data_IF_751215222452
#
_entry.id   IF_751215222452
#
_cell.length_a   1.000
_cell.length_b   1.000
_cell.length_c   1.000
_cell.angle_alpha   90.00
_cell.angle_beta   90.00
_cell.angle_gamma   90.00
#
_symmetry.space_group_name_H-M   'P 1'
#
loop_
_entity.id
_entity.type
_entity.pdbx_description
1 polymer ?
#
# COMPACT_ATOMS: atom_id res chain seq x y z
N UNK A 1 -11.75 -1.51 -41.02
CA UNK A 1 -10.51 -1.27 -40.18
C UNK A 1 -9.93 0.20 -40.35
N UNK A 2 -10.07 1.01 -39.24
CA UNK A 2 -9.33 1.78 -39.58
C UNK A 2 -7.86 1.82 -39.21
N UNK A 3 -6.71 2.17 -40.32
CA UNK A 3 -5.26 2.18 -39.57
C UNK A 3 -5.07 3.53 -39.25
N UNK A 4 -4.31 3.60 -37.70
CA UNK A 4 -3.91 4.63 -37.88
C UNK A 4 -2.19 4.65 -37.73
N UNK A 5 -1.40 5.55 -38.83
CA UNK A 5 0.06 5.14 -38.57
C UNK A 5 0.55 6.59 -37.61
N UNK A 6 0.59 6.02 -36.36
CA UNK A 6 1.13 7.24 -35.47
C UNK A 6 2.54 6.93 -35.33
N UNK A 7 4.08 7.82 -35.38
CA UNK A 7 4.88 7.72 -35.83
C UNK A 7 5.57 7.48 -33.95
N UNK A 8 6.17 7.18 -33.68
CA UNK A 8 6.52 6.67 -32.18
C UNK A 8 7.57 7.78 -31.50
N UNK A 9 7.75 8.70 -32.61
CA UNK A 9 8.68 10.22 -32.23
C UNK A 9 8.92 11.13 -32.00
N UNK A 10 7.45 11.71 -32.97
CA UNK A 10 6.51 12.99 -32.04
C UNK A 10 5.38 12.82 -31.84
N UNK A 11 4.95 13.35 -30.84
CA UNK A 11 3.52 13.42 -29.90
C UNK A 11 2.59 13.80 -31.21
N UNK A 12 2.06 13.59 -32.06
CA UNK A 12 0.84 13.80 -32.72
C UNK A 12 0.87 12.42 -33.66
N UNK A 13 -0.42 12.13 -33.79
CA UNK A 13 -1.13 11.01 -34.70
C UNK A 13 -1.54 11.98 -35.88
N UNK A 14 -1.56 11.85 -37.31
CA UNK A 14 -2.09 12.09 -38.51
C UNK A 14 -3.03 11.39 -39.30
N UNK A 15 -3.94 11.76 -39.46
CA UNK A 15 -5.10 10.95 -40.39
C UNK A 15 -4.89 10.20 -42.04
N UNK A 16 -4.47 8.97 -42.00
CA UNK A 16 -4.03 8.38 -43.38
C UNK A 16 -4.44 9.58 -44.30
N UNK A 17 -3.49 9.84 -45.45
CA UNK A 17 -3.83 10.25 -46.47
C UNK A 17 -4.70 10.07 -47.49
N UNK A 18 -5.33 8.66 -46.99
CA UNK A 18 -6.54 8.07 -47.63
C UNK A 18 -7.55 8.41 -47.18
N UNK A 19 -7.79 9.34 -46.27
CA UNK A 19 -8.88 9.60 -45.73
C UNK A 19 -10.44 10.54 -46.31
N UNK A 20 -11.34 10.04 -46.80
CA UNK A 20 -12.26 10.60 -47.83
C UNK A 20 -13.23 11.27 -46.56
N UNK A 21 -13.47 12.30 -45.80
CA UNK A 21 -14.32 12.18 -45.04
C UNK A 21 -14.39 14.09 -44.28
N UNK A 22 -15.32 14.47 -43.83
CA UNK A 22 -15.23 15.76 -43.52
C UNK A 22 -14.45 17.00 -42.58
N UNK A 23 -14.26 15.43 -41.76
CA UNK A 23 -13.77 16.11 -40.72
C UNK A 23 -13.10 14.80 -39.80
N UNK A 24 -11.62 15.14 -39.46
CA UNK A 24 -11.10 13.94 -38.40
C UNK A 24 -11.32 14.60 -36.87
N UNK A 25 -11.56 14.35 -36.26
CA UNK A 25 -11.79 14.59 -34.84
C UNK A 25 -10.75 13.79 -33.95
N UNK A 26 -9.97 14.79 -33.68
CA UNK A 26 -9.10 14.42 -32.41
C UNK A 26 -9.43 14.39 -31.29
N UNK A 27 -9.82 13.38 -30.47
CA UNK A 27 -10.39 13.89 -29.10
C UNK A 27 -9.47 13.53 -28.33
N UNK A 28 -8.41 14.24 -27.68
CA UNK A 28 -7.72 13.90 -26.60
C UNK A 28 -8.70 13.47 -25.34
N UNK A 29 -9.27 12.66 -24.89
CA UNK A 29 -10.14 12.34 -23.61
C UNK A 29 -8.56 12.62 -22.96
N UNK A 30 -8.54 13.91 -22.18
CA UNK A 30 -7.79 14.27 -20.80
C UNK A 30 -7.75 13.70 -19.96
N UNK A 31 -7.14 12.52 -19.61
CA UNK A 31 -7.18 11.60 -18.05
C UNK A 31 -7.14 12.69 -17.51
N UNK A 32 -7.02 14.10 -17.44
CA UNK A 32 -6.80 15.04 -16.04
C UNK A 32 -8.18 15.74 -15.83
N UNK A 33 -8.89 15.78 -17.28
CA UNK A 33 -10.10 16.84 -17.36
C UNK A 33 -11.93 16.24 -16.97
N UNK A 34 -11.41 15.31 -15.87
CA UNK A 34 -12.50 14.34 -15.36
C UNK A 34 -12.75 14.91 -13.79
N UNK A 35 -12.53 16.42 -13.47
CA UNK A 35 -12.43 17.11 -11.96
C UNK A 35 -13.41 18.05 -11.73
N UNK A 36 -14.71 18.84 -13.27
CA UNK A 36 -15.02 19.80 -12.71
C UNK A 36 -16.16 19.49 -11.81
N UNK A 37 -16.62 18.20 -11.22
CA UNK A 37 -17.60 17.72 -10.80
C UNK A 37 -17.97 16.64 -10.09
N UNK A 38 -16.94 15.86 -9.83
CA UNK A 38 -16.98 14.72 -8.98
C UNK A 38 -15.64 14.15 -7.77
N UNK A 39 -16.44 13.91 -6.58
CA UNK A 39 -16.07 13.45 -5.32
C UNK A 39 -14.55 12.91 -5.64
N UNK A 40 -13.69 13.14 -5.08
CA UNK A 40 -12.23 12.45 -4.67
C UNK A 40 -12.20 11.06 -4.55
N UNK A 41 -12.70 10.56 -5.72
CA UNK A 41 -12.34 9.03 -5.23
C UNK A 41 -11.29 8.41 -4.69
N UNK A 42 -10.73 7.25 -4.44
CA UNK A 42 -9.19 6.44 -3.96
C UNK A 42 -9.48 6.01 -5.15
N UNK A 43 -8.34 5.92 -5.43
CA UNK A 43 -7.58 5.33 -6.75
C UNK A 43 -7.22 3.85 -6.54
N UNK A 44 -7.04 3.36 -5.31
CA UNK A 44 -6.92 2.17 -4.02
C UNK A 44 -7.88 2.65 -2.93
N UNK A 45 -8.46 1.45 -3.00
CA UNK A 45 -8.92 1.05 -1.03
C UNK A 45 -8.21 -0.46 -1.11
N UNK A 46 -7.80 -0.65 0.25
CA UNK A 46 -7.77 -2.18 0.45
C UNK A 46 -7.90 -2.34 2.42
N UNK A 47 -8.65 -3.14 2.06
CA UNK A 47 -9.47 -3.81 3.67
C UNK A 47 -8.65 -5.16 3.71
N UNK A 48 -7.89 -5.82 3.23
CA UNK A 48 -7.68 -7.24 3.31
C UNK A 48 -9.13 -8.53 2.93
N UNK A 49 -10.21 -7.80 3.36
CA UNK A 49 -11.62 -8.45 3.06
C UNK A 49 -11.64 -9.03 4.09
N UNK A 50 -12.68 -10.46 4.31
CA UNK A 50 -13.28 -10.55 5.28
C UNK A 50 -13.21 -12.40 5.59
N UNK A 51 -13.39 -13.25 6.44
CA UNK A 51 -13.39 -14.26 6.20
C UNK A 51 -13.79 -15.08 7.49
N UNK A 52 -14.50 -16.25 7.79
CA UNK A 52 -14.64 -17.21 8.87
C UNK A 52 -12.93 -17.26 9.57
N UNK A 53 -12.24 -18.09 8.56
CA UNK A 53 -10.99 -18.20 9.34
C UNK A 53 -10.05 -17.51 9.80
N UNK A 54 -9.42 -17.89 10.68
CA UNK A 54 -8.43 -16.98 11.64
C UNK A 54 -7.67 -16.20 10.70
N UNK A 55 -7.13 -17.50 9.54
CA UNK A 55 -5.77 -17.02 8.68
C UNK A 55 -6.00 -17.20 7.25
N UNK A 56 -6.09 -16.18 6.33
CA UNK A 56 -6.92 -16.07 5.03
C UNK A 56 -5.70 -16.88 3.96
N UNK A 57 -6.24 -17.43 2.85
CA UNK A 57 -5.56 -18.20 2.08
C UNK A 57 -5.24 -17.26 1.06
N UNK A 58 -5.37 -16.01 1.21
CA UNK A 58 -5.09 -14.87 0.33
C UNK A 58 -3.66 -14.59 0.36
N UNK A 59 -2.91 -14.11 -0.52
CA UNK A 59 -1.29 -13.28 -0.55
C UNK A 59 -1.20 -12.47 -1.18
N UNK A 60 -0.43 -11.14 -1.02
CA UNK A 60 -0.12 -9.94 -1.45
C UNK A 60 -0.61 -9.88 -2.72
N UNK A 61 -0.33 -10.74 -3.78
CA UNK A 61 -0.85 -10.53 -5.17
C UNK A 61 -2.27 -10.50 -5.01
N UNK A 62 -2.97 -11.17 -4.33
CA UNK A 62 -4.54 -11.08 -4.49
C UNK A 62 -5.12 -9.38 -4.24
N UNK A 63 -3.87 -8.55 -3.36
CA UNK A 63 -4.57 -7.40 -3.05
C UNK A 63 -3.40 -5.98 -4.65
N UNK A 64 -2.63 -6.86 -5.52
CA UNK A 64 -1.89 -5.58 -5.85
C UNK A 64 -0.61 -5.51 -5.74
N UNK A 65 -0.33 -6.28 -4.29
CA UNK A 65 1.05 -5.79 -4.04
C UNK A 65 2.00 -6.75 -3.60
N UNK A 66 3.28 -6.28 -3.73
CA UNK A 66 4.38 -7.22 -3.51
C UNK A 66 5.35 -6.87 -2.19
N UNK A 67 6.42 -8.17 -1.45
CA UNK A 67 6.66 -7.73 -0.33
C UNK A 67 8.03 -8.71 -0.39
N UNK A 68 8.91 -8.24 0.63
CA UNK A 68 9.94 -9.41 0.80
C UNK A 68 9.47 -10.02 2.26
N UNK A 69 8.12 -10.07 3.15
CA UNK A 69 8.01 -10.71 4.10
C UNK A 69 7.63 -12.34 3.35
N UNK A 70 8.05 -13.18 3.69
CA UNK A 70 7.36 -14.41 3.70
C UNK A 70 5.87 -14.89 4.20
N UNK A 71 4.55 -15.29 3.41
CA UNK A 71 3.47 -15.61 3.59
C UNK A 71 3.62 -17.12 5.37
N UNK A 72 3.49 -16.81 6.30
CA UNK A 72 3.32 -17.98 6.88
C UNK A 72 1.82 -17.95 7.69
N UNK A 73 2.09 -19.79 8.20
CA UNK A 73 1.07 -20.44 8.99
C UNK A 73 1.45 -19.40 10.73
N UNK A 74 0.66 -19.41 11.55
CA UNK A 74 0.75 -19.42 12.90
C UNK A 74 1.90 -20.33 13.34
N UNK A 75 2.47 -21.65 13.23
CA UNK A 75 3.31 -22.21 13.81
C UNK A 75 4.86 -21.74 13.34
N UNK A 76 4.96 -21.27 12.41
CA UNK A 76 5.96 -20.46 11.35
C UNK A 76 6.19 -19.02 11.58
N UNK A 77 5.19 -18.11 12.29
CA UNK A 77 5.76 -16.77 12.33
C UNK A 77 6.44 -16.42 13.23
N UNK A 78 7.77 -15.89 12.36
CA UNK A 78 8.90 -15.50 12.95
C UNK A 78 9.25 -14.29 12.17
N UNK A 79 10.02 -13.72 12.58
CA UNK A 79 10.81 -12.07 11.94
C UNK A 79 11.11 -12.75 10.86
N UNK A 80 10.69 -11.80 9.67
CA UNK A 80 10.62 -11.86 7.82
C UNK A 80 9.23 -12.56 7.72
N UNK A 81 8.08 -12.75 8.24
CA UNK A 81 6.75 -13.26 8.02
C UNK A 81 5.81 -12.44 8.10
N UNK A 82 4.61 -12.77 7.29
CA UNK A 82 3.33 -11.82 7.44
C UNK A 82 2.15 -12.68 7.29
N UNK A 83 1.00 -13.01 7.41
CA UNK A 83 -0.39 -13.07 7.14
C UNK A 83 -1.24 -12.08 7.32
N UNK A 84 -2.67 -12.85 6.17
CA UNK A 84 -3.54 -11.47 6.87
C UNK A 84 -4.66 -12.54 7.96
N UNK A 85 -4.96 -12.10 8.93
CA UNK A 85 -5.54 -12.76 10.52
C UNK A 85 -6.72 -11.60 10.80
N UNK A 86 -8.04 -12.46 11.01
CA UNK A 86 -9.34 -12.22 10.74
C UNK A 86 -9.30 -11.03 12.56
N UNK A 87 -8.67 -11.51 13.08
CA UNK A 87 -8.13 -11.19 14.86
C UNK A 87 -6.67 -11.74 15.54
N UNK A 88 -6.39 -10.64 15.82
CA UNK A 88 -4.74 -11.14 16.42
C UNK A 88 -4.43 -12.48 17.12
N UNK A 89 -3.39 -13.57 16.76
CA UNK A 89 -3.92 -14.86 17.18
C UNK A 89 -2.83 -14.27 18.73
N UNK A 90 -3.65 -14.90 19.18
CA UNK A 90 -3.40 -15.53 20.91
C UNK A 90 -1.67 -16.35 20.93
N UNK A 91 -1.01 -15.06 21.56
CA UNK A 91 0.77 -15.35 21.47
C UNK A 91 0.19 -16.09 22.79
N UNK A 92 1.08 -17.27 23.31
CA UNK A 92 1.64 -18.03 24.63
C UNK A 92 1.89 -16.84 25.65
N UNK A 93 2.49 -15.66 25.44
CA UNK A 93 2.88 -15.09 26.47
C UNK A 93 1.45 -13.67 27.12
N UNK A 94 0.77 -13.92 26.30
CA UNK A 94 -0.58 -12.67 26.63
C UNK A 94 0.12 -10.97 26.13
N UNK A 95 1.30 -11.07 25.65
CA UNK A 95 1.50 -9.92 25.29
C UNK A 95 1.78 -9.20 24.21
N UNK A 96 0.68 -9.57 23.58
CA UNK A 96 -0.22 -9.34 21.98
C UNK A 96 -1.85 -9.53 22.78
N UNK A 97 -2.36 -8.08 21.90
CA UNK A 97 -3.80 -7.92 21.90
C UNK A 97 -4.35 -8.78 21.41
N UNK A 98 -4.66 -9.99 22.02
CA UNK A 98 -5.25 -11.17 21.37
C UNK A 98 -6.80 -11.28 21.01
N UNK A 99 -7.26 -11.38 20.36
CA UNK A 99 -8.37 -11.68 19.45
C UNK A 99 -9.11 -10.50 19.11
N UNK A 100 -8.29 -8.98 19.22
CA UNK A 100 -8.61 -7.73 19.04
C UNK A 100 -8.65 -7.96 17.14
N UNK A 101 -9.69 -7.19 16.44
CA UNK A 101 -10.23 -7.36 15.15
C UNK A 101 -9.47 -6.36 14.77
N UNK A 102 -9.72 -6.00 13.27
CA UNK A 102 -9.06 -4.89 12.21
C UNK A 102 -9.59 -3.51 12.44
N UNK A 103 -9.36 -2.82 11.31
CA UNK A 103 -9.49 -1.47 11.58
C UNK A 103 -11.04 -1.19 10.90
N UNK A 104 -11.21 -1.89 9.93
CA UNK A 104 -12.40 -1.73 9.00
C UNK A 104 -13.69 -1.51 10.33
N UNK A 105 -14.76 -0.40 9.89
CA UNK A 105 -15.48 -0.51 10.88
C UNK A 105 -17.02 -1.16 10.05
N UNK A 106 -17.95 -1.95 10.46
CA UNK A 106 -19.04 -2.48 9.75
C UNK A 106 -18.78 -3.80 9.26
N UNK A 107 -17.36 -4.66 9.24
CA UNK A 107 -17.15 -5.93 8.61
C UNK A 107 -17.29 -6.78 9.65
N UNK A 108 -17.78 -8.15 9.45
CA UNK A 108 -17.44 -8.85 10.64
C UNK A 108 -16.50 -9.99 10.05
N UNK A 109 -15.59 -10.55 10.63
CA UNK A 109 -14.33 -11.04 10.43
C UNK A 109 -13.69 -10.62 9.86
N UNK A 110 -13.51 -8.98 9.43
CA UNK A 110 -12.30 -8.43 8.82
C UNK A 110 -10.89 -8.42 8.69
N UNK A 111 -10.46 -9.00 7.83
CA UNK A 111 -8.69 -9.40 7.75
C UNK A 111 -7.56 -7.87 7.70
N UNK A 112 -6.59 -8.50 9.12
CA UNK A 112 -5.86 -7.57 8.65
C UNK A 112 -4.38 -7.77 8.06
N UNK A 113 -3.57 -7.16 7.63
CA UNK A 113 -2.22 -7.63 7.62
C UNK A 113 -1.34 -7.54 8.99
N UNK A 114 -0.84 -8.61 9.28
CA UNK A 114 0.00 -8.78 10.50
C UNK A 114 1.55 -9.29 9.90
N UNK A 115 2.64 -8.40 10.08
CA UNK A 115 3.89 -8.18 9.66
C UNK A 115 4.87 -8.51 11.06
N UNK A 116 5.56 -9.95 10.98
CA UNK A 116 6.90 -9.24 12.20
C UNK A 116 8.18 -9.48 11.10
N UNK A 117 7.98 -7.77 11.67
CA UNK A 117 9.28 -7.47 10.56
C UNK A 117 11.13 -8.20 10.99
N UNK A 118 11.38 -8.38 9.76
CA UNK A 118 12.73 -9.35 9.85
C UNK A 118 14.51 -8.28 10.49
N UNK A 119 13.96 -7.71 9.20
CA UNK A 119 15.08 -6.42 9.11
C UNK A 119 15.11 -5.23 8.68
N UNK A 120 15.96 -3.69 8.94
CA UNK A 120 15.78 -2.82 8.59
C UNK A 120 15.88 -2.75 7.36
N UNK A 121 15.08 -2.18 5.99
CA UNK A 121 15.28 -1.93 4.60
C UNK A 121 14.31 -3.19 3.98
N UNK A 122 13.39 -3.78 5.03
CA UNK A 122 12.42 -5.02 4.21
C UNK A 122 11.20 -4.22 3.54
N UNK A 123 11.20 -4.47 2.41
CA UNK A 123 9.86 -3.93 1.99
C UNK A 123 8.71 -4.55 2.31
N UNK A 124 7.99 -3.97 3.56
CA UNK A 124 6.83 -4.80 3.92
C UNK A 124 5.64 -4.86 2.61
N UNK A 125 5.55 -3.34 1.65
CA UNK A 125 4.61 -3.03 1.19
C UNK A 125 5.16 -2.60 -0.58
N UNK A 126 5.11 -2.96 -1.51
CA UNK A 126 5.39 -2.22 -2.72
C UNK A 126 4.42 -2.26 -3.39
N UNK A 127 3.97 -1.31 -3.97
CA UNK A 127 2.52 -1.52 -4.92
C UNK A 127 2.52 0.03 -6.45
N UNK A 128 2.38 -0.42 -7.37
CA UNK A 128 2.60 0.33 -8.29
C UNK A 128 1.53 0.64 -9.02
N UNK A 129 1.23 2.12 -8.84
CA UNK A 129 0.41 2.90 -9.69
C UNK A 129 0.52 3.83 -10.94
N UNK A 130 -0.24 3.85 -11.82
CA UNK A 130 -0.16 4.51 -13.28
C UNK A 130 -1.93 5.21 -13.38
N UNK A 131 -1.01 6.00 -14.64
CA UNK A 131 -2.47 6.83 -15.00
C UNK A 131 -2.56 8.14 -14.03
N UNK A 132 -1.62 8.21 -13.31
CA UNK A 132 -1.88 10.02 -12.21
C UNK A 132 -1.51 11.18 -13.11
N UNK A 133 -2.54 11.61 -12.80
CA UNK A 133 -1.99 13.36 -13.45
C UNK A 133 -0.99 14.04 -12.89
N UNK A 134 -0.18 14.43 -13.43
CA UNK A 134 1.28 15.07 -13.32
C UNK A 134 0.84 16.59 -12.68
N UNK A 135 1.44 16.71 -11.72
CA UNK A 135 1.19 18.03 -11.03
C UNK A 135 0.03 17.69 -10.24
N UNK A 136 -0.65 16.93 -9.72
CA UNK A 136 -1.69 16.98 -8.98
C UNK A 136 -1.25 15.95 -7.27
N UNK A 137 -1.85 16.64 -6.52
CA UNK A 137 -1.14 16.21 -5.23
C UNK A 137 -2.62 14.79 -4.64
N UNK A 138 -1.37 13.62 -4.48
CA UNK A 138 -2.15 12.70 -3.97
C UNK A 138 -1.89 12.40 -2.55
N UNK A 139 -2.74 11.52 -1.76
CA UNK A 139 -2.31 11.23 -0.30
C UNK A 139 -2.44 9.38 -0.39
N UNK A 140 -0.82 9.17 0.23
CA UNK A 140 -0.96 7.75 0.68
C UNK A 140 -1.16 7.74 2.11
N UNK A 141 -2.15 6.37 2.71
CA UNK A 141 -2.40 6.30 3.91
C UNK A 141 -2.54 5.11 4.59
N UNK A 142 -2.21 4.87 5.37
CA UNK A 142 -2.92 3.17 6.20
C UNK A 142 -2.80 3.49 7.53
N UNK A 143 -3.87 2.86 8.10
CA UNK A 143 -3.92 2.06 9.74
C UNK A 143 -2.99 1.57 9.92
N UNK A 144 -2.22 1.54 11.28
CA UNK A 144 -1.46 0.86 11.53
C UNK A 144 -1.28 0.84 12.97
N UNK A 145 -1.24 -0.42 14.04
CA UNK A 145 -0.91 -0.26 15.78
C UNK A 145 0.29 -1.33 15.96
N UNK A 146 0.86 -1.45 17.16
CA UNK A 146 1.96 -2.11 17.53
C UNK A 146 0.97 -3.21 17.96
N UNK A 147 0.73 -5.06 17.61
CA UNK A 147 0.16 -5.21 18.55
C UNK A 147 0.80 -6.06 19.59
N UNK A 148 1.70 -5.49 20.27
CA UNK A 148 2.02 -5.52 21.61
C UNK A 148 1.55 -4.36 22.34
N UNK A 149 1.30 -5.57 23.85
CA UNK A 149 0.44 -4.79 24.83
C UNK A 149 1.53 -3.81 25.81
N UNK A 150 1.15 -2.83 26.01
CA UNK A 150 2.03 -2.62 27.03
C UNK A 150 2.78 -3.27 27.84
N UNK A 151 4.13 -3.23 28.94
CA UNK A 151 4.90 -4.54 29.14
C UNK A 151 5.39 -3.81 29.78
N UNK A 152 6.23 -4.15 30.74
CA UNK A 152 7.43 -3.51 31.57
C UNK A 152 8.71 -4.53 30.71
N UNK A 153 8.89 -5.13 29.86
CA UNK A 153 9.61 -5.68 29.71
C UNK A 153 10.87 -4.80 29.16
N UNK A 154 12.45 -4.62 29.37
CA UNK A 154 12.89 -3.44 29.06
C UNK A 154 13.44 -3.52 27.88
N UNK A 155 13.26 -4.13 26.78
CA UNK A 155 13.67 -4.42 25.42
C UNK A 155 12.13 -4.58 24.20
N UNK A 156 11.89 -3.98 24.14
CA UNK A 156 10.61 -3.52 23.05
C UNK A 156 11.37 -2.57 21.97
N UNK A 157 11.17 -3.18 20.51
CA UNK A 157 11.56 -2.25 19.35
C UNK A 157 10.25 -2.23 18.76
N UNK A 158 10.00 -1.04 19.08
CA UNK A 158 8.53 -0.24 18.00
C UNK A 158 8.36 -0.65 16.87
N UNK A 159 7.49 -0.72 16.37
CA UNK A 159 7.77 -0.76 14.46
C UNK A 159 7.78 0.64 14.08
N UNK A 160 8.75 1.06 13.28
CA UNK A 160 8.49 2.39 12.60
C UNK A 160 8.68 2.04 10.99
N UNK A 161 8.47 2.89 10.38
CA UNK A 161 7.59 2.29 8.67
C UNK A 161 7.75 3.78 7.99
N UNK A 162 8.79 3.53 7.10
CA UNK A 162 9.15 4.82 6.38
C UNK A 162 8.17 4.18 5.00
N UNK A 163 7.25 5.28 4.63
CA UNK A 163 6.82 5.48 3.26
C UNK A 163 7.66 5.85 2.60
N UNK A 164 8.00 5.55 1.15
CA UNK A 164 8.34 6.10 0.27
C UNK A 164 7.43 6.53 -1.24
N UNK A 165 7.92 7.60 -1.95
CA UNK A 165 7.14 7.30 -3.49
C UNK A 165 8.22 7.76 -3.91
N UNK A 166 8.26 6.53 -5.31
CA UNK A 166 9.62 7.05 -5.62
C UNK A 166 8.67 6.57 -7.90
N UNK A 167 9.24 7.27 -8.58
CA UNK A 167 9.53 7.35 -9.82
C UNK A 167 8.99 6.18 -10.25
N UNK A 168 8.67 5.31 -11.13
CA UNK A 168 8.60 3.81 -11.78
C UNK A 168 9.43 3.79 -12.36
N UNK A 169 10.75 3.51 -12.47
CA UNK A 169 11.74 2.93 -13.01
C UNK A 169 13.00 1.95 -12.24
N UNK A 170 14.07 1.51 -12.87
CA UNK A 170 14.91 0.85 -11.82
C UNK A 170 15.26 2.35 -11.03
N UNK A 171 15.75 1.80 -10.28
CA UNK A 171 16.31 2.65 -8.74
C UNK A 171 16.09 4.16 -9.08
N UNK A 172 13.99 4.22 -9.01
CA UNK A 172 13.44 5.27 -9.60
C UNK A 172 13.85 6.39 -8.45
N UNK A 173 14.04 7.63 -8.91
CA UNK A 173 13.84 8.30 -7.92
C UNK A 173 13.21 8.72 -6.93
N UNK A 174 13.38 9.30 -5.59
CA UNK A 174 12.50 9.80 -4.65
C UNK A 174 11.74 10.71 -4.92
N UNK A 175 10.30 10.44 -5.27
CA UNK A 175 9.41 11.97 -4.96
C UNK A 175 9.04 12.51 -3.65
N UNK A 176 8.49 11.36 -2.57
CA UNK A 176 8.41 11.88 -1.02
C UNK A 176 8.72 10.97 -0.44
N UNK A 177 9.07 11.24 0.81
CA UNK A 177 9.14 10.06 2.12
C UNK A 177 8.62 10.62 3.56
N UNK A 178 8.18 9.44 3.87
CA UNK A 178 7.78 9.87 5.55
C UNK A 178 7.71 8.68 6.45
N UNK A 179 8.51 8.94 7.93
CA UNK A 179 8.40 7.80 8.62
C UNK A 179 7.66 8.10 9.52
N UNK A 180 6.66 6.91 10.04
CA UNK A 180 5.92 6.61 11.29
C UNK A 180 6.06 7.45 12.40
N UNK A 181 7.61 7.38 12.40
CA UNK A 181 8.03 7.45 14.11
C UNK A 181 7.90 5.93 14.96
N UNK A 182 8.15 5.70 15.80
CA UNK A 182 8.08 4.53 16.41
C UNK A 182 6.24 4.20 16.68
N UNK A 183 5.56 3.65 16.67
CA UNK A 183 4.63 3.27 16.84
C UNK A 183 4.21 2.39 18.01
N UNK A 184 3.91 2.93 18.95
CA UNK A 184 4.24 2.87 20.51
C UNK A 184 3.25 1.76 20.68
N UNK A 185 3.92 0.93 21.82
CA UNK A 185 2.95 -0.20 22.54
C UNK A 185 1.59 0.73 23.06
N UNK A 186 0.56 -0.12 23.64
CA UNK A 186 -0.83 0.84 24.10
C UNK A 186 -1.62 0.07 25.07
N UNK A 187 -2.03 0.10 26.26
CA UNK A 187 -2.45 -0.89 26.95
C UNK A 187 -4.18 -1.19 26.28
N UNK A 188 -4.74 -0.76 25.34
CA UNK A 188 -5.46 -0.58 24.83
C UNK A 188 -5.01 -1.07 23.01
N UNK A 189 -5.55 -1.92 22.07
CA UNK A 189 -5.35 -1.87 20.64
C UNK A 189 -5.48 -0.45 20.40
N UNK A 190 -4.95 0.23 19.67
CA UNK A 190 -5.17 1.27 18.96
C UNK A 190 -4.51 1.84 17.75
N UNK A 191 -5.67 2.11 16.65
CA UNK A 191 -5.40 2.21 15.19
C UNK A 191 -5.07 3.76 15.00
N UNK A 192 -3.89 3.89 14.42
CA UNK A 192 -3.53 5.21 14.00
C UNK A 192 -3.18 5.55 12.55
N UNK A 193 -3.99 6.32 12.14
CA UNK A 193 -4.02 6.75 10.43
C UNK A 193 -2.39 6.99 10.30
N UNK A 194 -1.34 6.74 9.25
CA UNK A 194 -0.23 7.47 9.20
C UNK A 194 -0.37 7.12 7.45
N UNK A 195 0.30 8.16 7.08
CA UNK A 195 0.34 8.65 5.57
C UNK A 195 1.36 9.85 5.09
N UNK A 196 1.46 9.94 3.71
CA UNK A 196 2.31 10.74 3.10
C UNK A 196 1.38 12.11 2.09
N UNK A 197 1.83 13.28 1.56
CA UNK A 197 1.11 13.44 0.74
C UNK A 197 2.26 13.99 -0.32
N UNK A 198 2.22 13.67 -1.99
CA UNK A 198 2.46 14.09 -2.24
C UNK A 198 2.50 15.09 -3.91
N UNK A 199 3.26 15.40 -4.43
CA UNK A 199 1.96 15.94 -6.13
C UNK A 199 3.14 14.74 -6.93
N UNK A 200 2.25 14.11 -7.80
CA UNK A 200 3.00 13.55 -9.17
C UNK A 200 3.61 14.38 -9.93
N UNK A 201 4.88 13.87 -10.14
CA UNK A 201 6.05 14.03 -10.88
C UNK A 201 6.25 13.34 -12.11
N UNK A 202 5.64 11.92 -12.20
CA UNK A 202 5.38 11.34 -13.38
C UNK A 202 3.65 10.70 -13.45
N UNK A 203 2.97 10.25 -14.71
CA UNK A 203 2.55 9.23 -14.52
C UNK A 203 2.13 7.91 -13.95
N UNK A 204 2.99 7.65 -13.75
CA UNK A 204 3.61 6.28 -12.91
C UNK A 204 4.46 6.08 -11.79
N UNK A 205 3.97 5.49 -10.68
CA UNK A 205 5.19 5.49 -9.46
C UNK A 205 5.22 4.40 -8.86
N UNK A 206 6.06 4.44 -7.42
CA UNK A 206 5.42 2.93 -6.52
C UNK A 206 5.63 3.44 -5.29
N UNK A 207 4.56 3.28 -4.64
CA UNK A 207 4.58 3.57 -3.21
C UNK A 207 5.09 2.17 -2.28
N UNK A 208 5.91 2.41 -1.67
CA UNK A 208 7.01 1.62 -0.75
C UNK A 208 5.99 2.05 0.63
N UNK A 209 6.03 0.99 1.75
CA UNK A 209 6.01 0.77 3.00
C UNK A 209 7.82 -0.07 3.49
N UNK A 210 8.63 0.35 3.72
CA UNK A 210 10.18 -0.10 4.55
C UNK A 210 10.14 -0.07 6.27
N UNK A 211 10.41 -1.06 6.38
CA UNK A 211 10.68 -1.26 8.24
C UNK A 211 12.05 0.03 8.01
N UNK A 212 11.74 0.30 9.36
CA UNK A 212 13.41 0.91 9.64
C UNK A 212 14.06 0.97 10.79
N UNK A 213 13.53 -0.30 11.29
CA UNK A 213 14.14 -1.08 12.43
C UNK A 213 13.99 -2.79 12.22
N UNK A 214 15.16 -3.33 12.54
CA UNK A 214 15.37 -5.02 12.52
C UNK A 214 14.68 -5.74 13.73
N UNK A 215 13.98 -7.04 13.27
CA UNK A 215 13.50 -7.62 13.62
C UNK A 215 14.40 -8.01 15.27
N UNK A 216 13.28 -7.14 16.19
CA UNK A 216 13.31 -7.65 17.64
C UNK A 216 11.50 -8.01 18.36
N UNK A 217 11.62 -8.17 19.61
CA UNK A 217 11.11 -8.32 19.93
C UNK A 217 9.90 -7.04 20.28
N UNK A 218 8.82 -7.37 20.31
CA UNK A 218 7.67 -6.08 19.65
C UNK A 218 7.73 -5.42 18.26
N UNK A 219 8.17 -5.86 17.40
CA UNK A 219 7.75 -5.31 15.89
C UNK A 219 7.75 -6.11 15.16
#
# INVERSE_FOLDING_TARGET
STILDCNNTEDYCECSNDFIGSSCEIQSVDVCSKHENDTYGSLFFITFGSGSDRFSSKTASDFNFTTNLKKESWSNFKPGAYAFVNSVPSSLTVLWHNAAKDHTTNDTDGYMYLADLGKAGEQIFNYQINNLCVGMSYELSAYMTNVMRETWWPSVTEPNIRFEVRAMKENGDLIAQKSTGDIPIYKHMTWSKHGLSFVAKSSSIVLLMISNVDGHWGN
#
